data_IF_308526926119
#
_entry.id   IF_308526926119
#
_cell.length_a   1.000
_cell.length_b   1.000
_cell.length_c   1.000
_cell.angle_alpha   90.00
_cell.angle_beta   90.00
_cell.angle_gamma   90.00
#
_symmetry.space_group_name_H-M   'P 1'
#
loop_
_entity.id
_entity.type
_entity.pdbx_description
1 polymer ?
#
# COMPACT_ATOMS: atom_id res chain seq x y z
N UNK A 1 -2.89 19.44 2.11
CA UNK A 1 -2.68 17.87 2.26
C UNK A 1 -3.21 17.01 2.80
N UNK A 2 -4.03 15.99 3.17
CA UNK A 2 -4.39 14.95 4.74
C UNK A 2 -2.75 14.19 4.86
N UNK A 3 -2.23 13.71 6.06
CA UNK A 3 -1.22 13.37 6.29
C UNK A 3 -1.41 11.80 6.82
N UNK A 4 -2.65 11.41 7.05
CA UNK A 4 -3.20 10.55 8.16
C UNK A 4 -4.82 10.23 8.27
N UNK A 5 -5.21 9.45 8.75
CA UNK A 5 -6.52 8.86 9.25
C UNK A 5 -6.58 7.91 10.30
N UNK A 6 -7.59 8.89 11.57
CA UNK A 6 -7.53 8.25 12.80
C UNK A 6 -8.71 7.38 12.89
N UNK A 7 -8.89 6.38 13.54
CA UNK A 7 -10.40 5.74 13.92
C UNK A 7 -10.46 5.31 15.08
N UNK A 8 -11.45 5.81 15.86
CA UNK A 8 -11.78 6.08 17.24
C UNK A 8 -13.13 4.62 17.28
N UNK A 9 -13.27 3.78 17.96
CA UNK A 9 -12.12 2.79 18.86
C UNK A 9 -11.83 1.66 17.95
N UNK A 10 -10.79 0.75 18.33
CA UNK A 10 -10.36 -0.20 17.98
C UNK A 10 -11.44 -1.35 17.82
N UNK A 11 -12.05 -1.41 19.33
CA UNK A 11 -12.67 -2.43 19.26
C UNK A 11 -13.71 -1.98 20.68
N UNK A 12 -14.94 -3.09 20.13
CA UNK A 12 -16.32 -2.68 21.08
C UNK A 12 -15.92 -3.23 22.83
N UNK A 13 -16.31 -2.30 23.64
CA UNK A 13 -16.07 -2.63 25.06
C UNK A 13 -15.17 -2.38 25.50
N UNK A 14 -14.15 -1.54 24.77
CA UNK A 14 -13.10 -0.72 25.34
C UNK A 14 -13.04 0.34 25.50
N UNK A 15 -14.03 1.32 25.31
CA UNK A 15 -14.61 2.54 25.45
C UNK A 15 -14.54 2.97 26.72
N UNK A 16 -14.99 4.35 27.27
CA UNK A 16 -15.42 4.63 28.68
C UNK A 16 -17.15 4.02 28.35
N UNK A 17 -17.24 4.28 29.94
CA UNK A 17 -18.44 4.06 29.94
C UNK A 17 -19.68 5.65 29.03
N UNK A 18 -21.09 4.97 28.72
CA UNK A 18 -21.36 6.32 27.74
C UNK A 18 -21.04 6.26 26.21
N UNK A 19 -19.64 6.30 26.32
CA UNK A 19 -18.90 6.29 24.43
C UNK A 19 -19.44 4.91 23.80
N UNK A 20 -19.18 4.03 24.62
CA UNK A 20 -18.99 2.82 24.20
C UNK A 20 -20.39 2.38 23.90
N UNK A 21 -21.77 2.84 24.13
CA UNK A 21 -22.93 2.65 23.83
C UNK A 21 -23.59 2.53 22.35
N UNK A 22 -22.59 2.96 21.63
CA UNK A 22 -23.00 2.84 19.90
C UNK A 22 -22.12 1.84 19.33
N UNK A 23 -21.16 1.00 20.02
CA UNK A 23 -20.68 -0.22 19.66
C UNK A 23 -19.62 0.54 18.48
N UNK A 24 -18.82 1.41 18.26
CA UNK A 24 -18.30 2.07 17.17
C UNK A 24 -17.03 1.46 16.85
N UNK A 25 -16.24 0.52 17.47
CA UNK A 25 -15.35 -0.19 17.36
C UNK A 25 -15.01 -0.75 15.64
N UNK A 26 -14.11 -0.84 15.11
CA UNK A 26 -13.73 -1.60 13.92
C UNK A 26 -13.73 -2.94 14.06
N UNK A 27 -13.71 -3.64 15.10
CA UNK A 27 -13.86 -4.61 16.00
C UNK A 27 -14.51 -4.86 17.02
N UNK A 28 -15.08 -6.35 16.86
CA UNK A 28 -16.87 -6.63 18.47
C UNK A 28 -15.36 -6.68 18.93
N UNK A 29 -16.42 -7.41 20.33
CA UNK A 29 -16.03 -7.16 21.94
C UNK A 29 -14.77 -8.55 21.73
N UNK A 30 -15.39 -9.56 21.11
CA UNK A 30 -14.51 -10.39 21.16
C UNK A 30 -13.17 -10.35 20.22
N UNK A 31 -12.90 -8.94 19.37
CA UNK A 31 -11.92 -8.37 18.42
C UNK A 31 -11.80 -8.99 16.64
N UNK A 32 -13.10 -9.50 16.87
CA UNK A 32 -13.42 -10.21 15.63
C UNK A 32 -13.41 -8.65 14.21
N UNK A 33 -12.77 -8.92 13.54
CA UNK A 33 -13.21 -7.58 12.38
C UNK A 33 -15.00 -7.76 12.03
N UNK A 34 -14.73 -6.60 12.00
CA UNK A 34 -16.50 -6.04 11.49
C UNK A 34 -16.02 -5.58 10.18
N UNK A 35 -17.48 -5.00 9.43
CA UNK A 35 -17.24 -4.64 7.92
C UNK A 35 -16.80 -3.28 7.69
N UNK A 36 -16.69 -2.28 8.24
CA UNK A 36 -15.09 -1.55 8.42
C UNK A 36 -13.99 -1.73 8.68
N UNK A 37 -13.71 -2.45 9.29
CA UNK A 37 -12.25 -3.23 9.31
C UNK A 37 -12.24 -3.81 8.11
N UNK A 38 -12.97 -4.49 7.46
CA UNK A 38 -12.87 -5.43 6.01
C UNK A 38 -12.17 -4.18 4.67
N UNK A 39 -13.58 -3.38 5.09
CA UNK A 39 -13.31 -2.00 3.86
C UNK A 39 -11.84 -1.64 4.00
N UNK A 40 -11.86 -1.24 5.31
CA UNK A 40 -10.63 -0.30 5.51
C UNK A 40 -8.97 -1.27 5.38
N UNK A 41 -9.15 -2.13 5.64
CA UNK A 41 -8.14 -3.47 5.27
C UNK A 41 -7.56 -3.51 3.66
N UNK A 42 -8.66 -3.51 3.06
CA UNK A 42 -9.09 -4.16 1.45
C UNK A 42 -8.32 -2.44 1.06
N UNK A 43 -8.87 -1.36 1.05
CA UNK A 43 -8.21 0.22 0.74
C UNK A 43 -6.90 0.07 1.35
N UNK A 44 -6.70 -0.08 1.96
CA UNK A 44 -4.60 -0.10 2.59
C UNK A 44 -4.18 -1.30 2.11
N UNK A 45 -4.61 -2.32 2.23
CA UNK A 45 -3.66 -3.56 2.25
C UNK A 45 -3.95 -4.12 -0.02
N UNK A 46 -4.57 -3.68 -0.14
CA UNK A 46 -5.13 -3.74 -1.56
C UNK A 46 -5.33 -2.57 -2.80
N UNK A 47 -6.10 -1.75 -2.76
CA UNK A 47 -6.28 -0.57 -3.44
C UNK A 47 -5.85 0.16 -3.48
N UNK A 48 -5.15 1.15 -1.98
CA UNK A 48 -4.16 2.11 -2.20
C UNK A 48 -2.63 1.70 -2.34
N UNK A 49 -2.23 0.21 -2.69
CA UNK A 49 -1.25 -0.15 -3.23
C UNK A 49 -0.79 -0.17 -4.86
N UNK A 50 -0.10 0.22 -5.20
CA UNK A 50 0.24 0.66 -6.55
C UNK A 50 0.98 -0.80 -7.10
N UNK A 51 0.04 -1.63 -7.85
CA UNK A 51 0.91 -2.81 -8.57
C UNK A 51 0.44 -2.76 -9.78
N UNK A 52 1.50 -3.19 -10.41
CA UNK A 52 1.14 -3.41 -11.92
C UNK A 52 2.16 -3.80 -13.13
N UNK A 53 1.91 -3.77 -13.78
CA UNK A 53 3.03 -4.38 -14.88
C UNK A 53 3.21 -3.85 -16.25
N UNK A 54 3.96 -3.50 -16.68
CA UNK A 54 4.11 -2.41 -17.78
C UNK A 54 5.40 -3.16 -18.68
N UNK A 55 5.38 -2.78 -20.05
CA UNK A 55 6.79 -3.28 -20.88
C UNK A 55 7.26 -2.12 -20.99
N UNK A 56 8.81 -2.02 -21.23
CA UNK A 56 9.27 -1.31 -21.72
C UNK A 56 9.07 -0.15 -22.96
N UNK A 57 8.87 1.25 -23.48
CA UNK A 57 9.60 1.08 -24.77
C UNK A 57 11.03 0.71 -25.51
N UNK A 58 10.86 1.14 -26.47
CA UNK A 58 12.29 1.02 -27.48
C UNK A 58 13.40 1.31 -26.83
N UNK A 59 13.21 2.43 -25.79
CA UNK A 59 14.58 2.88 -25.30
C UNK A 59 14.94 2.29 -23.82
N UNK A 60 14.21 1.09 -23.71
CA UNK A 60 14.48 0.19 -21.89
C UNK A 60 13.50 1.14 -20.82
N UNK A 61 12.75 2.13 -21.21
CA UNK A 61 12.22 2.83 -20.47
C UNK A 61 10.49 3.03 -19.77
N UNK A 62 10.40 2.61 -19.10
CA UNK A 62 8.71 2.64 -18.26
C UNK A 62 8.44 3.84 -17.18
N UNK A 63 7.77 4.24 -17.12
CA UNK A 63 6.51 5.24 -16.68
C UNK A 63 5.29 4.73 -16.27
N UNK A 64 5.08 4.73 -14.34
CA UNK A 64 4.48 4.31 -14.32
C UNK A 64 3.94 5.75 -12.66
N UNK A 65 2.05 5.63 -12.69
CA UNK A 65 1.76 6.35 -11.53
C UNK A 65 1.18 5.25 -10.43
N UNK A 66 2.14 5.99 -9.27
CA UNK A 66 2.13 5.39 -8.38
C UNK A 66 2.14 6.65 -6.72
N UNK A 67 2.07 5.61 -5.57
CA UNK A 67 2.62 6.13 -3.99
C UNK A 67 3.98 6.15 -3.91
N UNK A 68 4.46 7.64 -3.27
CA UNK A 68 5.80 7.31 -2.82
C UNK A 68 5.89 6.36 -1.94
N UNK A 69 7.37 5.74 -1.28
CA UNK A 69 7.77 4.60 -0.61
C UNK A 69 8.58 3.34 -1.22
N UNK A 70 8.60 2.91 -0.97
CA UNK A 70 9.36 1.32 -1.23
C UNK A 70 8.44 0.52 -2.33
N UNK A 71 9.12 -0.24 -3.44
CA UNK A 71 8.39 -0.90 -4.16
C UNK A 71 10.04 -2.10 -4.41
N UNK A 72 9.42 -3.36 -4.83
CA UNK A 72 9.79 -4.38 -5.29
C UNK A 72 9.48 -4.18 -6.89
N UNK A 73 10.51 -4.42 -7.69
CA UNK A 73 10.10 -4.05 -9.25
C UNK A 73 11.09 -5.82 -9.91
N UNK A 74 10.14 -6.33 -10.11
CA UNK A 74 10.58 -7.79 -10.96
C UNK A 74 10.72 -7.02 -12.57
N UNK A 75 12.23 -7.01 -12.78
CA UNK A 75 12.44 -6.87 -14.48
C UNK A 75 12.41 -8.51 -14.90
N UNK A 76 11.87 -8.65 -15.87
CA UNK A 76 12.36 -10.30 -17.20
C UNK A 76 12.07 -9.78 -18.35
N UNK A 77 13.26 -10.23 -18.84
CA UNK A 77 14.05 -9.89 -20.46
C UNK A 77 14.29 -11.54 -21.22
N UNK A 78 13.25 -11.66 -21.84
CA UNK A 78 13.69 -13.60 -22.32
C UNK A 78 13.25 -14.34 -21.09
N UNK A 79 14.35 -15.34 -20.93
CA UNK A 79 14.26 -16.10 -20.03
C UNK A 79 14.88 -16.15 -18.40
N UNK A 80 15.17 -14.39 -18.56
CA UNK A 80 16.26 -13.86 -17.52
C UNK A 80 14.78 -13.13 -16.82
N UNK A 81 15.22 -12.92 -15.06
CA UNK A 81 14.56 -12.85 -13.93
C UNK A 81 15.11 -11.82 -13.01
N UNK A 82 14.57 -10.87 -12.56
CA UNK A 82 15.67 -10.30 -11.39
C UNK A 82 14.67 -9.26 -10.68
N UNK A 83 14.73 -9.11 -9.52
CA UNK A 83 14.29 -8.04 -8.50
C UNK A 83 14.22 -7.05 -7.66
N UNK A 84 14.29 -5.84 -7.66
CA UNK A 84 15.33 -4.58 -7.49
C UNK A 84 14.55 -3.84 -6.83
N UNK A 85 15.05 -3.52 -5.10
CA UNK A 85 13.95 -2.61 -4.56
C UNK A 85 14.19 -0.98 -4.72
N UNK A 86 13.33 -0.38 -4.79
CA UNK A 86 13.27 0.81 -5.33
C UNK A 86 12.40 1.62 -3.80
N UNK A 87 12.82 2.87 -4.08
CA UNK A 87 12.38 3.72 -2.84
C UNK A 87 12.02 5.11 -3.91
N UNK A 88 10.72 5.54 -3.77
CA UNK A 88 10.34 6.60 -4.76
C UNK A 88 10.45 7.60 -3.61
N UNK A 89 10.60 8.86 -3.43
CA UNK A 89 10.28 10.08 -2.69
C UNK A 89 9.68 11.17 -3.44
N UNK A 90 9.46 12.50 -2.85
CA UNK A 90 8.78 13.43 -3.20
C UNK A 90 10.46 14.46 -3.28
N UNK A 91 10.98 14.30 -3.33
CA UNK A 91 12.53 14.97 -3.21
C UNK A 91 13.66 14.43 -4.58
N UNK A 92 13.33 13.10 -4.81
CA UNK A 92 13.78 12.48 -5.53
C UNK A 92 13.11 12.52 -7.15
N UNK A 93 13.98 13.28 -8.06
CA UNK A 93 13.58 13.82 -9.04
C UNK A 93 14.03 13.14 -10.70
N UNK A 94 15.16 12.36 -10.55
CA UNK A 94 16.19 11.54 -10.64
C UNK A 94 15.69 9.88 -11.10
N UNK A 95 15.38 9.21 -12.26
CA UNK A 95 14.93 7.26 -12.64
C UNK A 95 15.59 7.26 -12.06
N UNK A 96 15.09 5.53 -11.76
CA UNK A 96 16.09 5.10 -11.23
C UNK A 96 16.29 4.10 -12.76
N UNK A 97 18.06 3.56 -12.51
CA UNK A 97 18.29 2.81 -13.58
C UNK A 97 18.85 1.27 -12.87
N UNK A 98 18.11 0.95 -13.94
CA UNK A 98 18.11 -0.95 -13.45
C UNK A 98 19.15 -1.65 -14.25
N UNK A 99 19.98 -2.72 -14.15
CA UNK A 99 21.09 -3.06 -14.68
C UNK A 99 20.60 -4.72 -14.77
N UNK A 100 19.74 -5.42 -15.68
CA UNK A 100 20.13 -6.70 -15.56
C UNK A 100 21.25 -7.46 -16.22
N UNK A 101 22.37 -8.08 -15.31
CA UNK A 101 23.67 -8.13 -15.80
C UNK A 101 23.57 -9.67 -17.26
N UNK A 102 23.91 -9.73 -17.71
CA UNK A 102 24.22 -11.33 -18.71
C UNK A 102 24.71 -12.46 -17.30
#
# INVERSE_FOLDING_TARGET
MMAGITWWNLGDGTAVQGENEAKGGIMDEQLLPKSSYRALDKLINEDWRTTTQVKTDDKGTVQFRGFYGKYVVKVTAGDKSKEFELNFSKDSQTPHKLVLKQ
#
